data_IF_760349297205
#
_entry.id   IF_760349297205
#
_cell.length_a   1.000
_cell.length_b   1.000
_cell.length_c   1.000
_cell.angle_alpha   90.00
_cell.angle_beta   90.00
_cell.angle_gamma   90.00
#
_symmetry.space_group_name_H-M   'P 1'
#
loop_
_entity.id
_entity.type
_entity.pdbx_description
1 polymer ?
#
# COMPACT_ATOMS: atom_id res chain seq x y z
N UNK A 1 -13.85 3.78 16.36
CA UNK A 1 -12.68 4.62 16.03
C UNK A 1 -12.89 5.62 15.09
N UNK A 2 -13.29 6.83 15.22
CA UNK A 2 -13.45 7.61 13.93
C UNK A 2 -12.95 8.76 13.84
N UNK A 3 -11.71 9.00 12.93
CA UNK A 3 -11.21 10.47 13.16
C UNK A 3 -12.01 11.75 12.08
N UNK A 4 -11.94 12.62 13.31
CA UNK A 4 -13.20 13.71 12.57
C UNK A 4 -12.16 14.56 11.33
N UNK A 5 -12.82 14.58 10.50
CA UNK A 5 -11.82 14.98 9.26
C UNK A 5 -12.31 15.83 8.36
N UNK A 6 -12.16 16.27 7.39
CA UNK A 6 -13.09 17.78 6.21
C UNK A 6 -13.02 16.59 5.27
N UNK A 7 -14.35 16.47 4.06
CA UNK A 7 -14.32 15.15 3.29
C UNK A 7 -13.18 15.21 2.36
N UNK A 8 -12.06 16.42 1.83
CA UNK A 8 -10.88 16.64 1.30
C UNK A 8 -9.78 15.46 1.75
N UNK A 9 -9.99 15.12 2.98
CA UNK A 9 -9.16 13.75 3.79
C UNK A 9 -9.27 12.42 3.10
N UNK A 10 -11.24 12.43 2.96
CA UNK A 10 -11.57 11.16 2.99
C UNK A 10 -11.23 10.10 1.44
N UNK A 11 -11.85 11.12 0.33
CA UNK A 11 -11.43 10.51 -0.95
C UNK A 11 -10.24 10.29 -1.29
N UNK A 12 -9.91 9.19 -1.69
CA UNK A 12 -8.50 7.94 -2.06
C UNK A 12 -8.43 8.11 -3.45
N UNK A 13 -9.64 8.50 -4.52
CA UNK A 13 -9.89 8.19 -5.49
C UNK A 13 -10.22 9.35 -6.58
N UNK A 14 -10.07 9.95 -7.47
CA UNK A 14 -10.97 11.37 -8.67
C UNK A 14 -11.13 10.94 -10.24
N UNK A 15 -11.81 10.58 -10.78
CA UNK A 15 -12.07 10.97 -12.02
C UNK A 15 -11.27 11.56 -12.51
N UNK A 16 -10.79 10.96 -13.84
CA UNK A 16 -9.98 12.05 -14.89
C UNK A 16 -11.19 13.55 -15.06
N UNK A 17 -12.12 13.18 -15.21
CA UNK A 17 -13.07 14.46 -15.78
C UNK A 17 -13.15 15.60 -14.38
N UNK A 18 -12.46 14.86 -13.43
CA UNK A 18 -12.36 15.90 -11.86
C UNK A 18 -13.79 15.82 -10.78
N UNK A 19 -15.19 15.93 -11.43
CA UNK A 19 -16.17 15.41 -11.11
C UNK A 19 -16.61 14.82 -9.74
N UNK A 20 -15.88 13.25 -10.05
CA UNK A 20 -16.51 11.58 -9.25
C UNK A 20 -15.16 12.07 -8.22
N UNK A 21 -15.50 11.63 -7.18
CA UNK A 21 -14.35 11.15 -5.98
C UNK A 21 -15.07 10.02 -4.97
N UNK A 22 -14.02 8.81 -4.79
CA UNK A 22 -14.71 7.52 -4.14
C UNK A 22 -13.40 7.64 -2.74
N UNK A 23 -14.08 6.59 -1.88
CA UNK A 23 -12.77 6.02 -0.65
C UNK A 23 -13.07 4.30 -1.27
N UNK A 24 -11.80 4.07 -2.25
CA UNK A 24 -11.40 3.00 -2.63
C UNK A 24 -10.43 2.23 -2.10
N UNK A 25 -9.33 2.76 -1.69
CA UNK A 25 -8.27 2.24 -0.63
C UNK A 25 -8.18 2.62 1.04
N UNK A 26 -7.99 1.38 0.96
CA UNK A 26 -8.09 1.02 2.96
C UNK A 26 -6.59 0.78 3.53
N UNK A 27 -6.37 1.21 4.58
CA UNK A 27 -5.57 0.25 5.39
C UNK A 27 -6.13 -0.41 6.48
N UNK A 28 -5.76 -1.83 6.38
CA UNK A 28 -6.48 -2.71 7.34
C UNK A 28 -5.55 -3.04 8.38
N UNK A 29 -6.05 -2.56 9.61
CA UNK A 29 -4.99 -3.05 10.55
C UNK A 29 -5.91 -4.30 11.72
N UNK A 30 -5.25 -5.04 12.37
CA UNK A 30 -5.51 -5.98 13.25
C UNK A 30 -6.50 -4.99 14.38
N UNK A 31 -7.46 -5.85 15.10
CA UNK A 31 -8.29 -5.31 15.87
C UNK A 31 -7.59 -4.62 17.64
N UNK A 32 -6.65 -5.65 17.45
CA UNK A 32 -5.82 -5.60 18.58
C UNK A 32 -5.08 -4.51 18.40
N UNK A 33 -4.61 -3.49 17.24
CA UNK A 33 -3.81 -2.32 17.26
C UNK A 33 -4.04 -1.04 17.08
N UNK A 34 -5.85 -1.08 17.09
CA UNK A 34 -7.29 0.13 17.38
C UNK A 34 -6.41 0.96 18.01
N UNK A 35 -5.92 0.96 19.26
CA UNK A 35 -6.06 1.84 19.95
C UNK A 35 -4.31 3.04 19.76
N UNK A 36 -3.55 1.73 18.48
CA UNK A 36 -2.58 2.71 18.70
C UNK A 36 -2.15 3.71 16.89
N UNK A 37 -3.81 3.22 16.15
CA UNK A 37 -3.71 4.16 15.17
C UNK A 37 -4.09 5.53 15.91
N UNK A 38 -2.99 6.69 15.47
CA UNK A 38 -3.48 7.86 15.98
C UNK A 38 -4.22 8.77 14.71
N UNK A 39 -4.11 8.34 13.71
CA UNK A 39 -4.63 8.51 12.30
C UNK A 39 -4.81 7.82 11.31
N UNK A 40 -6.29 8.06 10.19
CA UNK A 40 -5.84 7.82 9.34
C UNK A 40 -6.73 8.57 7.95
N UNK A 41 -5.86 9.26 6.80
CA UNK A 41 -6.06 10.38 6.02
C UNK A 41 -5.59 10.17 4.73
N UNK A 42 -6.53 11.12 4.11
CA UNK A 42 -5.69 10.90 2.06
C UNK A 42 -5.29 12.39 1.77
N UNK A 43 -4.32 12.74 1.76
CA UNK A 43 -3.64 13.08 1.11
C UNK A 43 -3.59 13.88 -0.87
N UNK A 44 -4.47 14.34 -1.11
CA UNK A 44 -4.66 15.13 -2.60
C UNK A 44 -4.01 16.08 -2.91
N UNK A 45 -3.16 16.55 -2.15
CA UNK A 45 -2.16 17.93 -2.32
C UNK A 45 -0.76 17.28 -2.92
N UNK A 46 -0.98 15.98 -2.75
CA UNK A 46 0.51 15.20 -3.28
C UNK A 46 0.50 14.67 -5.14
N UNK A 47 1.37 15.25 -5.85
CA UNK A 47 1.33 14.75 -7.04
C UNK A 47 2.30 13.76 -6.96
N UNK A 48 1.26 12.58 -7.35
CA UNK A 48 1.54 11.22 -7.40
C UNK A 48 1.24 10.78 -9.38
N UNK A 49 0.65 11.97 -9.86
CA UNK A 49 0.95 11.18 -11.44
C UNK A 49 -0.11 10.23 -11.42
N UNK A 50 -1.02 10.10 -10.66
CA UNK A 50 -2.01 9.30 -10.72
C UNK A 50 -3.41 10.04 -10.01
N UNK A 51 -4.56 8.96 -10.84
CA UNK A 51 -5.76 9.58 -10.30
C UNK A 51 -6.01 9.01 -8.81
N UNK A 52 -5.26 8.46 -8.17
CA UNK A 52 -5.28 7.88 -6.46
C UNK A 52 -4.84 9.11 -6.01
N UNK A 53 -4.99 9.34 -4.51
CA UNK A 53 -4.69 10.18 -3.29
C UNK A 53 -3.76 9.39 -2.68
N UNK A 54 -2.61 9.72 -2.11
CA UNK A 54 -1.78 9.34 -1.07
C UNK A 54 -2.76 9.22 0.19
N UNK A 55 -2.60 7.74 0.41
CA UNK A 55 -4.02 7.55 2.03
C UNK A 55 -2.47 6.92 2.69
N UNK A 56 -2.35 7.87 4.02
CA UNK A 56 -1.28 7.45 4.95
C UNK A 56 -2.37 7.19 6.37
N UNK A 57 -1.54 6.38 7.37
CA UNK A 57 -2.02 5.71 8.80
C UNK A 57 -0.80 6.36 9.48
N UNK A 58 -1.53 7.38 10.29
CA UNK A 58 -0.40 7.38 11.47
C UNK A 58 -0.81 6.27 12.77
N UNK A 59 0.75 5.51 13.36
CA UNK A 59 0.31 4.06 14.40
C UNK A 59 1.51 5.14 15.06
N UNK A 60 1.38 4.71 16.42
CA UNK A 60 2.30 4.84 17.48
C UNK A 60 2.34 3.22 17.94
N UNK A 61 3.72 2.33 17.43
CA UNK A 61 3.88 0.97 18.09
C UNK A 61 5.31 0.44 18.79
N UNK A 62 5.28 0.03 19.99
CA UNK A 62 6.37 -0.45 20.27
C UNK A 62 7.09 -1.73 19.71
N UNK A 63 7.70 -1.84 18.52
CA UNK A 63 8.11 -3.05 18.04
C UNK A 63 9.72 -3.46 18.87
N UNK A 64 9.69 -4.94 18.70
CA UNK A 64 10.63 -5.54 19.41
C UNK A 64 11.67 -5.89 17.92
N UNK A 65 13.08 -5.20 18.20
CA UNK A 65 14.07 -5.48 17.01
C UNK A 65 13.88 -7.33 16.90
N UNK A 66 13.96 -7.69 15.51
CA UNK A 66 13.85 -8.94 15.32
C UNK A 66 15.49 -9.10 14.76
N UNK A 67 16.38 -10.23 14.70
CA UNK A 67 16.89 -10.46 13.80
C UNK A 67 17.00 -10.19 12.35
N UNK A 68 17.72 -9.26 11.58
CA UNK A 68 17.45 -9.39 10.39
C UNK A 68 17.58 -10.79 9.79
N UNK A 69 16.15 -11.59 8.80
CA UNK A 69 16.28 -12.57 7.93
C UNK A 69 17.73 -12.20 7.06
N UNK A 70 18.53 -13.32 7.10
CA UNK A 70 19.57 -13.15 5.37
C UNK A 70 18.53 -13.41 4.39
N UNK A 71 18.56 -11.69 3.83
CA UNK A 71 17.98 -11.53 2.50
C UNK A 71 17.75 -12.92 1.68
N UNK A 72 17.22 -13.26 1.26
CA UNK A 72 16.41 -14.20 0.42
C UNK A 72 16.89 -14.17 -1.14
N UNK A 73 17.85 -14.59 -1.46
CA UNK A 73 18.24 -14.81 -2.80
C UNK A 73 17.70 -13.60 -3.64
N UNK A 74 17.91 -12.29 -3.92
CA UNK A 74 17.14 -11.97 -5.20
C UNK A 74 17.23 -12.36 -6.59
N UNK A 75 16.19 -13.17 -6.82
CA UNK A 75 15.86 -13.86 -8.26
C UNK A 75 16.44 -12.74 -9.21
N UNK A 76 17.28 -12.83 -10.00
CA UNK A 76 18.09 -11.73 -11.07
C UNK A 76 17.32 -12.18 -12.69
N UNK A 77 16.82 -11.20 -13.36
CA UNK A 77 16.07 -11.65 -14.85
C UNK A 77 17.26 -12.38 -15.82
N UNK A 78 18.26 -12.68 -15.26
CA UNK A 78 19.71 -13.12 -15.62
C UNK A 78 18.96 -14.48 -16.00
N UNK A 79 18.72 -15.05 -14.76
CA UNK A 79 18.30 -16.44 -14.08
C UNK A 79 17.25 -17.33 -14.98
N UNK A 80 16.51 -15.98 -15.61
CA UNK A 80 15.18 -16.37 -16.53
C UNK A 80 15.51 -16.96 -18.01
N UNK A 81 16.46 -16.23 -18.48
CA UNK A 81 17.84 -16.03 -19.39
C UNK A 81 18.24 -18.42 -20.08
N UNK A 82 18.09 -18.67 -18.88
CA UNK A 82 18.06 -20.20 -19.01
C UNK A 82 16.86 -20.72 -19.41
N UNK A 83 16.78 -21.59 -20.46
CA UNK A 83 15.53 -22.16 -21.20
C UNK A 83 14.83 -22.90 -19.95
N UNK A 84 15.78 -24.02 -19.27
CA UNK A 84 15.44 -24.78 -18.20
C UNK A 84 15.13 -24.16 -17.01
N UNK A 85 14.63 -23.04 -16.92
CA UNK A 85 14.15 -22.52 -15.85
C UNK A 85 12.86 -21.67 -16.62
N UNK A 86 13.17 -20.85 -17.30
CA UNK A 86 11.83 -20.61 -18.02
C UNK A 86 11.00 -21.13 -18.39
N UNK A 87 10.78 -22.64 -18.75
CA UNK A 87 9.88 -23.60 -18.88
C UNK A 87 9.24 -24.11 -17.76
N UNK A 88 9.55 -23.88 -16.75
CA UNK A 88 9.64 -24.18 -15.14
C UNK A 88 7.98 -23.06 -14.51
N UNK A 89 8.46 -21.85 -15.25
CA UNK A 89 7.67 -20.83 -15.16
C UNK A 89 6.54 -20.43 -16.76
N UNK A 90 6.43 -21.48 -17.49
CA UNK A 90 5.59 -21.31 -18.52
C UNK A 90 4.09 -22.13 -18.02
N UNK A 91 3.08 -21.25 -17.91
CA UNK A 91 1.78 -21.84 -17.80
C UNK A 91 1.35 -22.91 -18.66
N UNK A 92 0.82 -23.67 -18.23
CA UNK A 92 -0.33 -24.34 -19.89
C UNK A 92 -1.28 -23.92 -19.83
N UNK A 93 -2.22 -23.63 -20.51
CA UNK A 93 -3.30 -23.16 -21.12
C UNK A 93 -4.22 -24.05 -21.51
#
# INVERSE_FOLDING_TARGET
MHFQHKRIHKKTWQSLEGCTFNEIDFICISQKWRSSLRDARAYGKVDVGSDHYLVRGEMKLKLRNQKQRKPKRRFTNEELKDPTNANAFTLEL
#
